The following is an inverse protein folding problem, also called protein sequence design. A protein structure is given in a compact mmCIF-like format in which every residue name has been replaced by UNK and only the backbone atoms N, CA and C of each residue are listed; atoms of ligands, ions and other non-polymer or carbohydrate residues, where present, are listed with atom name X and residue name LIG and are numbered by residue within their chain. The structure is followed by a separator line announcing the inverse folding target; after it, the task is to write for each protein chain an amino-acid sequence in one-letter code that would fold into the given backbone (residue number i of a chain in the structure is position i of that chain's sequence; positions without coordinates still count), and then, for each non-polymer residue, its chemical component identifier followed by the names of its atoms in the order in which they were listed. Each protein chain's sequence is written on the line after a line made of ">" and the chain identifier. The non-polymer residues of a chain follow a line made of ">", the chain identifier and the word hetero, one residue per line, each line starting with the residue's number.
data_IF_894835949359
#
_entry.id   IF_894835949359
#
_cell.length_a   1.000
_cell.length_b   1.000
_cell.length_c   1.000
_cell.angle_alpha   90.00
_cell.angle_beta   90.00
_cell.angle_gamma   90.00
#
_symmetry.space_group_name_H-M   'P 1'
#
loop_
_entity.id
_entity.type
_entity.pdbx_description
1 polymer ?
#
# COMPACT_ATOMS: atom_id res chain seq x y z
N UNK A 1 -9.28 2.47 7.81
CA UNK A 1 -7.97 3.07 7.50
C UNK A 1 -7.35 2.19 6.47
N UNK A 2 -6.81 2.93 5.34
CA UNK A 2 -5.68 1.15 4.55
C UNK A 2 -4.32 1.88 4.85
N UNK A 3 -3.57 1.17 4.60
CA UNK A 3 -2.20 1.48 4.97
C UNK A 3 -1.13 0.93 3.57
N UNK A 4 -0.26 1.62 3.60
CA UNK A 4 0.36 1.21 2.53
C UNK A 4 1.89 0.01 2.86
N UNK A 5 2.07 -0.98 2.29
CA UNK A 5 3.48 -1.77 3.00
C UNK A 5 4.55 -1.67 2.02
N UNK A 6 5.86 -2.01 2.52
CA UNK A 6 6.99 -2.97 1.81
C UNK A 6 7.46 -3.59 1.80
N UNK A 7 8.45 -4.59 1.03
CA UNK A 7 9.04 -5.78 1.23
C UNK A 7 10.59 -5.67 0.74
N UNK A 8 11.20 -5.89 1.67
CA UNK A 8 12.83 -6.34 1.12
C UNK A 8 12.92 -7.45 0.40
N UNK A 9 13.67 -7.39 -0.96
CA UNK A 9 14.08 -8.71 -1.42
C UNK A 9 15.42 -8.52 -1.45
N UNK A 10 16.20 -9.84 -1.44
CA UNK A 10 17.56 -10.13 -2.17
C UNK A 10 17.22 -10.70 -3.70
N UNK A 11 18.00 -10.01 -4.30
CA UNK A 11 18.11 -10.11 -6.35
C UNK A 11 19.10 -11.39 -6.17
N UNK A 12 19.47 -12.18 -7.88
CA UNK A 12 20.24 -12.48 -7.99
C UNK A 12 21.95 -11.73 -8.23
N UNK A 13 21.35 -10.92 -8.34
CA UNK A 13 22.96 -9.84 -8.07
C UNK A 13 23.68 -9.82 -6.71
N UNK A 14 22.70 -10.09 -5.34
CA UNK A 14 23.05 -10.02 -3.97
C UNK A 14 22.60 -8.81 -3.75
N UNK A 15 22.01 -7.70 -4.90
CA UNK A 15 21.50 -6.35 -3.73
C UNK A 15 20.38 -6.78 -3.30
N UNK A 16 19.73 -5.67 -2.35
CA UNK A 16 18.94 -5.70 -1.56
C UNK A 16 17.71 -4.37 -2.15
N UNK A 17 16.48 -4.83 -2.42
CA UNK A 17 15.77 -3.78 -2.83
C UNK A 17 14.63 -3.50 -2.19
N UNK A 18 13.77 -2.49 -1.78
CA UNK A 18 12.89 -2.54 -1.45
C UNK A 18 11.16 -2.87 -2.42
N UNK A 19 10.53 -3.29 -2.64
CA UNK A 19 9.30 -3.22 -3.26
C UNK A 19 8.00 -2.76 -2.30
N UNK A 20 7.31 -1.94 -3.10
CA UNK A 20 5.89 -2.08 -2.76
C UNK A 20 5.51 -2.85 -2.24
N UNK A 21 4.14 -3.34 -1.55
CA UNK A 21 3.59 -4.36 -0.70
C UNK A 21 2.47 -4.22 -1.12
N UNK A 22 1.45 -5.18 -0.82
CA UNK A 22 0.40 -5.33 -0.77
C UNK A 22 -0.69 -3.54 0.42
N UNK A 23 -1.93 -3.12 0.19
CA UNK A 23 -2.71 -2.50 0.78
C UNK A 23 -3.00 -2.97 1.90
N UNK A 24 -2.89 -2.84 2.83
CA UNK A 24 -3.77 -3.59 4.25
C UNK A 24 -5.05 -2.59 4.55
N UNK A 25 -6.18 -3.53 4.88
CA UNK A 25 -7.42 -2.72 5.33
C UNK A 25 -7.20 -2.89 7.12
N UNK A 26 -7.32 -1.73 7.80
CA UNK A 26 -6.60 -1.96 9.34
C UNK A 26 -7.58 -0.54 10.13
N UNK A 27 -8.00 -0.98 11.20
CA UNK A 27 -8.76 0.38 12.23
C UNK A 27 -7.30 1.09 12.73
N UNK A 28 -6.43 0.73 12.84
CA UNK A 28 -5.10 1.04 13.48
C UNK A 28 -3.64 0.83 12.99
N UNK A 29 -2.53 1.52 13.43
CA UNK A 29 -1.35 1.01 12.90
C UNK A 29 -0.66 -0.27 13.14
N UNK A 30 -0.96 -0.31 14.79
CA UNK A 30 -0.94 -1.66 15.13
C UNK A 30 -1.53 -2.84 14.66
N UNK A 31 -2.94 -2.97 14.51
CA UNK A 31 -3.58 -4.22 13.52
C UNK A 31 -3.09 -4.11 12.26
N UNK A 32 -2.41 -2.72 11.63
CA UNK A 32 -2.20 -2.82 10.21
C UNK A 32 -0.85 -3.44 9.99
N UNK A 33 0.13 -3.22 11.19
CA UNK A 33 1.62 -3.90 10.91
C UNK A 33 1.05 -6.01 11.54
N UNK A 34 0.14 -5.89 12.39
CA UNK A 34 -0.12 -7.59 12.47
C UNK A 34 -0.51 -8.28 11.60
N UNK A 35 -1.51 -7.88 10.82
CA UNK A 35 -1.68 -8.65 9.38
C UNK A 35 -0.35 -8.27 8.29
N UNK A 36 -0.02 -7.36 8.17
CA UNK A 36 1.00 -7.72 7.58
C UNK A 36 2.05 -8.70 7.82
N UNK A 37 2.50 -8.82 8.91
CA UNK A 37 3.07 -9.76 9.37
C UNK A 37 2.76 -11.06 9.25
N UNK A 38 1.37 -11.28 9.43
CA UNK A 38 0.50 -12.47 8.94
C UNK A 38 0.19 -12.86 7.59
N UNK A 39 0.45 -12.16 7.02
CA UNK A 39 0.45 -12.03 5.29
C UNK A 39 1.77 -12.63 4.77
N UNK A 40 3.03 -12.17 5.29
CA UNK A 40 4.55 -12.14 5.57
C UNK A 40 5.45 -11.73 6.07
N UNK A 41 6.03 -12.29 7.05
CA UNK A 41 6.73 -11.80 7.86
C UNK A 41 7.85 -10.71 7.72
N UNK A 42 8.20 -10.33 6.22
CA UNK A 42 9.08 -9.40 5.72
C UNK A 42 8.54 -8.14 5.26
N UNK A 43 6.94 -7.96 5.75
CA UNK A 43 6.43 -6.81 4.84
C UNK A 43 6.41 -5.60 6.44
N UNK A 44 6.82 -4.24 5.96
CA UNK A 44 6.70 -3.66 6.79
C UNK A 44 5.43 -2.52 6.45
N UNK A 45 4.87 -2.22 7.77
CA UNK A 45 3.81 -0.90 7.45
C UNK A 45 4.65 0.49 7.26
N UNK A 46 4.63 1.12 6.35
CA UNK A 46 5.40 2.70 6.22
C UNK A 46 4.40 4.09 5.93
N UNK A 47 3.21 3.65 5.88
CA UNK A 47 2.29 4.61 6.43
C UNK A 47 1.03 4.71 6.06
N UNK A 48 -0.24 5.30 6.08
CA UNK A 48 -1.49 5.74 5.97
C UNK A 48 -1.75 6.08 4.24
N UNK A 49 -2.37 5.46 3.75
CA UNK A 49 -2.76 5.19 2.18
C UNK A 49 -3.57 5.91 2.34
N UNK A 50 -3.60 7.70 1.75
CA UNK A 50 -5.26 8.57 1.81
C UNK A 50 -5.36 7.86 -0.30
N UNK A 51 -6.18 7.04 0.09
CA UNK A 51 -6.63 7.45 -1.25
C UNK A 51 -7.31 8.79 -1.84
N UNK A 52 -6.81 10.14 -2.70
CA UNK A 52 -7.38 11.40 -2.73
C UNK A 52 -8.27 11.16 -4.01
N UNK A 53 -10.00 11.49 -3.01
CA UNK A 53 -10.80 11.16 -4.00
C UNK A 53 -10.67 11.18 -5.24
N UNK A 54 -11.16 9.97 -5.84
CA UNK A 54 -11.59 9.65 -7.19
C UNK A 54 -12.12 11.10 -7.38
N UNK A 55 -10.89 11.81 -8.47
CA UNK A 55 -11.67 13.03 -9.02
C UNK A 55 -13.20 12.95 -9.83
N UNK A 56 -14.39 12.93 -10.01
CA UNK A 56 -15.17 13.27 -10.26
C UNK A 56 -14.74 13.95 -12.30
N UNK A 57 -14.44 13.01 -12.97
CA UNK A 57 -14.95 13.42 -13.90
C UNK A 57 -15.93 13.31 -14.02
N UNK A 58 -16.95 13.98 -13.43
CA UNK A 58 -18.22 14.78 -14.10
C UNK A 58 -17.79 14.27 -15.79
N UNK A 59 -18.55 13.98 -16.80
CA UNK A 59 -18.49 14.27 -17.83
C UNK A 59 -18.97 15.09 -18.30
N UNK A 60 -18.36 16.56 -18.13
CA UNK A 60 -18.46 17.80 -18.28
C UNK A 60 -18.14 17.86 -20.26
N UNK A 61 -17.98 16.89 -20.82
CA UNK A 61 -17.83 16.83 -22.41
C UNK A 61 -19.17 16.40 -23.20
N UNK A 62 -19.95 17.54 -23.07
CA UNK A 62 -20.39 17.73 -24.43
C UNK A 62 -21.64 17.94 -24.85
N UNK A 63 -22.74 19.10 -24.04
CA UNK A 63 -23.49 19.52 -24.89
C UNK A 63 -23.11 19.77 -26.42
N UNK A 64 -23.73 19.09 -27.29
CA UNK A 64 -24.05 19.62 -28.80
C UNK A 64 -24.77 18.82 -29.10
#
# INVERSE_FOLDING_TARGET
>A
MVFMTEISAVLSDKSVRIFEGPLVYANDFAEAERKAKEMNKDLMVVGEYYMAEKILFEDELGTL
#
